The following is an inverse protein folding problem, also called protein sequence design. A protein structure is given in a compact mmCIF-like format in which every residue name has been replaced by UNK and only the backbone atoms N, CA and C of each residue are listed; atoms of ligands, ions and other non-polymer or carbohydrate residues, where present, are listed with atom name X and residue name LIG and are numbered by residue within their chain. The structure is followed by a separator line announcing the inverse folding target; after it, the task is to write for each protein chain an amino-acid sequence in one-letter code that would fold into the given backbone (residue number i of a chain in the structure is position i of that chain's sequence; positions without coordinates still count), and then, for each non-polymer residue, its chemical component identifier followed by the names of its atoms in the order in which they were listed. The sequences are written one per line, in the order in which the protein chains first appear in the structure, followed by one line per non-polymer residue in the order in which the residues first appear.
data_IF_106355271785
#
_entry.id   IF_106355271785
#
_cell.length_a   1.000
_cell.length_b   1.000
_cell.length_c   1.000
_cell.angle_alpha   90.00
_cell.angle_beta   90.00
_cell.angle_gamma   90.00
#
_symmetry.space_group_name_H-M   'P 1'
#
loop_
_entity.id
_entity.type
_entity.pdbx_description
1 polymer ?
#
# COMPACT_ATOMS: atom_id res chain seq x y z
N UNK A 1 0.38 4.28 -25.27
CA UNK A 1 1.22 3.74 -24.52
C UNK A 1 1.44 4.45 -23.11
N UNK A 2 1.40 5.72 -22.59
CA UNK A 2 1.33 5.85 -21.28
C UNK A 2 0.15 5.50 -20.30
N UNK A 3 -1.25 5.27 -20.66
CA UNK A 3 -2.10 4.40 -20.20
C UNK A 3 -1.37 3.19 -19.25
N UNK A 4 -1.29 2.38 -20.25
CA UNK A 4 -0.52 0.89 -19.58
C UNK A 4 0.55 1.01 -19.06
N UNK A 5 1.21 1.95 -18.80
CA UNK A 5 2.49 1.76 -18.37
C UNK A 5 1.99 2.53 -16.29
N UNK A 6 1.21 3.52 -17.09
CA UNK A 6 0.27 3.66 -15.46
C UNK A 6 -0.43 2.80 -14.75
N UNK A 7 -1.05 2.15 -15.45
CA UNK A 7 -1.96 0.99 -15.21
C UNK A 7 -0.68 -0.21 -14.34
N UNK A 8 0.29 -0.53 -15.09
CA UNK A 8 0.86 -1.58 -14.42
C UNK A 8 1.69 -0.57 -13.32
N UNK A 9 1.90 0.29 -12.99
CA UNK A 9 2.75 1.07 -12.22
C UNK A 9 1.83 1.20 -11.18
N UNK A 10 0.66 1.29 -11.06
CA UNK A 10 -0.88 1.24 -10.05
C UNK A 10 -0.86 -0.18 -9.37
N UNK A 11 -0.49 -1.41 -10.17
CA UNK A 11 -0.45 -2.81 -9.62
C UNK A 11 0.59 -3.27 -8.81
N UNK A 12 1.69 -2.29 -9.47
CA UNK A 12 3.09 -2.74 -8.80
C UNK A 12 2.76 -2.17 -7.23
N UNK A 13 2.51 -0.55 -7.29
CA UNK A 13 2.24 0.11 -6.24
C UNK A 13 1.30 -0.77 -5.00
N UNK A 14 0.13 -1.42 -5.41
CA UNK A 14 -0.84 -2.13 -4.51
C UNK A 14 -0.79 -3.29 -4.08
N UNK A 15 1.02 -3.97 -5.00
CA UNK A 15 1.12 -5.28 -4.37
C UNK A 15 2.13 -5.16 -3.37
N UNK A 16 3.09 -4.04 -3.37
CA UNK A 16 4.11 -3.67 -2.59
C UNK A 16 3.55 -3.19 -1.22
N UNK A 17 2.44 -2.27 -1.53
CA UNK A 17 1.90 -1.82 -0.47
C UNK A 17 0.93 -2.92 0.48
N UNK A 18 0.88 -3.91 0.22
CA UNK A 18 0.32 -5.48 0.67
C UNK A 18 1.70 -5.98 1.38
N UNK A 19 3.01 -6.56 0.91
CA UNK A 19 3.86 -7.24 0.98
C UNK A 19 4.29 -6.32 2.34
N UNK A 20 4.36 -4.89 2.39
CA UNK A 20 5.03 -4.10 3.55
C UNK A 20 4.24 -4.09 4.56
N UNK A 21 3.01 -4.68 4.19
CA UNK A 21 2.01 -4.55 5.66
C UNK A 21 1.97 -5.90 6.18
N UNK A 22 2.22 -6.75 5.17
CA UNK A 22 2.50 -8.17 5.69
C UNK A 22 4.11 -8.71 6.47
N UNK A 23 4.78 -7.91 6.04
CA UNK A 23 6.29 -7.54 6.59
C UNK A 23 6.34 -6.76 7.88
N UNK A 24 5.65 -5.92 7.72
CA UNK A 24 5.36 -4.90 9.12
C UNK A 24 4.84 -5.58 10.50
N UNK A 25 4.02 -6.26 10.12
CA UNK A 25 3.51 -7.19 11.01
C UNK A 25 4.00 -8.25 11.86
N UNK A 26 4.89 -9.16 10.70
CA UNK A 26 5.93 -9.99 10.70
C UNK A 26 7.19 -9.67 11.71
N UNK A 27 7.26 -8.13 11.56
CA UNK A 27 8.89 -7.59 12.19
C UNK A 27 8.55 -7.61 13.60
N UNK A 28 9.82 -7.49 14.26
CA UNK A 28 10.04 -7.42 16.06
C UNK A 28 9.25 -5.98 16.57
N UNK A 29 9.00 -6.47 17.61
CA UNK A 29 8.57 -5.47 18.37
C UNK A 29 9.64 -3.97 18.32
N UNK A 30 10.64 -4.08 18.41
CA UNK A 30 11.39 -2.80 18.15
C UNK A 30 11.16 -1.94 16.19
N UNK A 31 11.14 -2.84 15.61
CA UNK A 31 10.92 -2.63 14.23
C UNK A 31 9.89 -2.04 14.40
N UNK A 32 8.63 -2.76 14.72
CA UNK A 32 7.37 -2.16 14.56
C UNK A 32 6.96 -0.65 15.17
N UNK A 33 7.37 -0.42 16.38
CA UNK A 33 7.19 0.26 17.12
C UNK A 33 8.05 1.84 16.48
N UNK A 34 9.47 0.85 15.85
CA UNK A 34 9.76 2.44 15.19
C UNK A 34 9.47 2.80 13.95
N UNK A 35 8.62 1.73 13.29
CA UNK A 35 8.21 2.12 12.23
C UNK A 35 6.84 2.93 12.29
N UNK A 36 5.88 2.36 13.64
CA UNK A 36 4.84 3.26 14.08
C UNK A 36 5.09 4.68 14.33
N UNK A 37 5.67 5.09 14.89
CA UNK A 37 6.73 6.18 15.97
C UNK A 37 6.89 7.26 14.89
N UNK A 38 7.12 7.02 13.09
CA UNK A 38 7.17 7.81 12.18
C UNK A 38 6.22 8.16 11.43
N UNK A 39 5.19 6.90 11.51
CA UNK A 39 4.21 6.93 10.53
C UNK A 39 3.41 8.34 10.58
N UNK A 40 2.80 8.38 9.21
CA UNK A 40 2.30 10.20 8.87
C UNK A 40 0.81 9.78 9.27
N UNK A 41 -0.02 8.75 8.94
CA UNK A 41 -1.00 8.27 9.37
C UNK A 41 -1.95 8.09 10.77
N UNK A 42 -3.32 9.50 10.76
CA UNK A 42 -3.72 8.47 11.73
C UNK A 42 -4.51 6.81 12.20
N UNK A 43 -4.58 6.35 11.21
CA UNK A 43 -5.00 5.07 10.93
C UNK A 43 -3.38 4.48 11.05
N UNK A 44 -3.65 2.68 11.34
CA UNK A 44 -3.30 2.35 11.19
C UNK A 44 -2.27 1.46 9.54
N UNK A 45 -1.18 1.18 9.47
CA UNK A 45 -0.93 1.10 8.19
C UNK A 45 -1.55 -0.21 7.22
N UNK A 46 -2.06 -1.03 7.93
CA UNK A 46 -3.28 -2.06 7.25
C UNK A 46 -4.14 -1.33 6.55
N UNK A 47 -4.83 -0.51 7.47
CA UNK A 47 -6.23 0.39 6.64
C UNK A 47 -5.64 1.69 5.86
N UNK A 48 -4.96 2.08 5.78
CA UNK A 48 -3.84 2.80 4.23
C UNK A 48 -3.81 1.70 3.72
N UNK A 49 -3.36 0.45 3.87
CA UNK A 49 -3.39 -0.48 2.52
C UNK A 49 -4.53 -0.63 1.93
N UNK A 50 -5.33 -1.03 2.96
CA UNK A 50 -6.43 -1.49 2.16
C UNK A 50 -7.14 0.23 1.41
N UNK A 51 -7.21 1.61 1.98
CA UNK A 51 -7.61 2.40 1.35
C UNK A 51 -6.87 2.61 0.13
N UNK A 52 -5.25 2.25 -0.35
CA UNK A 52 -4.88 2.40 -1.43
C UNK A 52 -4.87 1.12 -2.31
N UNK A 53 -5.03 -0.21 -1.96
CA UNK A 53 -6.02 -1.24 -2.49
C UNK A 53 -7.10 -0.98 -3.14
N UNK A 54 -8.20 -0.59 -2.51
CA UNK A 54 -9.25 -0.34 -3.06
C UNK A 54 -9.42 1.21 -4.23
N UNK A 55 -8.56 2.00 -3.37
CA UNK A 55 -8.55 3.38 -4.91
C UNK A 55 -7.97 2.94 -6.09
N UNK A 56 -6.99 1.80 -5.84
CA UNK A 56 -5.98 1.54 -7.29
C UNK A 56 -7.21 0.92 -7.86
N UNK A 57 -7.91 -0.37 -7.24
CA UNK A 57 -8.63 -1.52 -8.45
C UNK A 57 -10.19 0.01 -9.14
N UNK A 58 -10.27 0.70 -8.34
CA UNK A 58 -11.00 1.73 -9.05
C UNK A 58 -10.41 2.42 -10.07
N UNK A 59 -9.65 2.99 -9.88
CA UNK A 59 -8.74 3.65 -11.06
C UNK A 59 -8.48 2.61 -11.92
N UNK A 60 -7.96 1.64 -12.24
CA UNK A 60 -8.01 0.12 -13.01
C UNK A 60 -9.61 0.15 -14.06
N UNK A 61 -10.13 0.44 -12.74
CA UNK A 61 -11.88 0.04 -13.55
C UNK A 61 -12.03 0.89 -14.70
N UNK A 62 -11.90 2.46 -14.24
CA UNK A 62 -11.81 3.76 -15.02
C UNK A 62 -10.93 3.62 -15.81
N UNK A 63 -9.63 3.79 -15.39
CA UNK A 63 -8.30 3.91 -16.68
C UNK A 63 -8.40 1.89 -17.51
N UNK A 64 -9.60 1.32 -17.27
CA UNK A 64 -9.92 0.10 -18.45
C UNK A 64 -9.88 0.88 -20.09
#
# INVERSE_FOLDING_TARGET
MTKNKLLNALTLFKTSAREISDLWDESDDVTFNKLNEGFPFDQDFCEVVEKIENWLITQQELLK
#
